data_IF_943251027483
#
_entry.id   IF_943251027483
#
_cell.length_a   1.000
_cell.length_b   1.000
_cell.length_c   1.000
_cell.angle_alpha   90.00
_cell.angle_beta   90.00
_cell.angle_gamma   90.00
#
_symmetry.space_group_name_H-M   'P 1'
#
loop_
_entity.id
_entity.type
_entity.pdbx_description
1 polymer ?
#
# COMPACT_ATOMS: atom_id res chain seq x y z
N UNK A 1 5.32 23.35 -7.60
CA UNK A 1 6.05 22.27 -8.45
C UNK A 1 4.88 21.55 -8.75
N UNK A 2 5.59 20.96 -9.63
CA UNK A 2 4.22 20.38 -10.72
C UNK A 2 4.16 18.82 -10.55
N UNK A 3 2.85 18.33 -10.61
CA UNK A 3 2.26 17.13 -10.09
C UNK A 3 1.43 16.70 -10.66
N UNK A 4 1.74 15.23 -11.19
CA UNK A 4 0.28 14.39 -12.44
C UNK A 4 -0.51 13.51 -11.57
N UNK A 5 -1.78 14.22 -11.62
CA UNK A 5 -2.98 14.14 -11.20
C UNK A 5 -3.70 12.96 -12.16
N UNK A 6 -3.56 13.55 -13.82
CA UNK A 6 -4.14 12.73 -14.63
C UNK A 6 -3.26 12.79 -15.57
N UNK A 7 -2.89 11.33 -16.03
CA UNK A 7 -2.66 10.55 -17.13
C UNK A 7 -3.64 10.15 -18.02
N UNK A 8 -3.30 10.43 -19.19
CA UNK A 8 -4.09 9.45 -20.71
C UNK A 8 -2.68 9.08 -21.63
N UNK A 9 -1.65 8.29 -21.30
CA UNK A 9 -0.64 7.58 -22.24
C UNK A 9 -1.70 6.65 -22.80
N UNK A 10 -0.90 6.66 -24.16
CA UNK A 10 -1.26 5.89 -25.76
C UNK A 10 -0.19 5.17 -25.82
N UNK A 11 0.14 3.68 -25.07
CA UNK A 11 1.47 3.08 -25.29
C UNK A 11 0.77 1.89 -26.43
N UNK A 12 2.10 1.34 -27.59
CA UNK A 12 2.00 0.44 -28.14
C UNK A 12 1.89 -0.83 -27.64
N UNK A 13 0.91 -1.49 -28.15
CA UNK A 13 0.15 -2.67 -27.77
C UNK A 13 -0.92 -2.63 -26.53
N UNK A 14 -1.22 -1.48 -26.29
CA UNK A 14 -2.61 -0.99 -25.37
C UNK A 14 -3.80 -2.02 -25.49
N UNK A 15 -4.16 -2.74 -24.86
CA UNK A 15 -5.73 -3.16 -25.11
C UNK A 15 -6.38 -2.74 -23.99
N UNK A 16 -6.15 -2.26 -22.67
CA UNK A 16 -7.12 -1.77 -21.67
C UNK A 16 -6.38 -0.61 -20.89
N UNK A 17 -6.85 0.29 -20.32
CA UNK A 17 -6.96 1.17 -19.31
C UNK A 17 -7.70 1.14 -17.64
N UNK A 18 -6.83 1.16 -16.84
CA UNK A 18 -7.73 1.06 -15.78
C UNK A 18 -7.45 2.18 -14.99
N UNK A 19 -8.42 3.63 -14.35
CA UNK A 19 -7.79 4.55 -13.44
C UNK A 19 -8.54 4.33 -12.41
N UNK A 20 -7.60 4.19 -10.99
CA UNK A 20 -7.60 3.77 -9.84
C UNK A 20 -7.58 5.00 -9.00
N UNK A 21 -7.61 5.27 -7.87
CA UNK A 21 -7.74 5.90 -6.75
C UNK A 21 -5.89 6.65 -6.58
N UNK A 22 -5.16 6.37 -6.66
CA UNK A 22 -3.58 6.29 -7.03
C UNK A 22 -2.87 6.12 -7.97
N UNK A 23 -3.24 5.05 -8.74
CA UNK A 23 -2.15 4.30 -10.14
C UNK A 23 -3.36 4.56 -11.36
N UNK A 24 -2.78 4.34 -11.98
CA UNK A 24 -3.12 3.84 -13.52
C UNK A 24 -2.72 2.20 -13.94
N UNK A 25 -3.20 2.01 -14.49
CA UNK A 25 -3.11 0.72 -14.91
C UNK A 25 -3.38 0.20 -16.44
N UNK A 26 -2.01 0.12 -16.97
CA UNK A 26 -2.36 0.33 -18.60
C UNK A 26 -2.06 -1.44 -19.05
N UNK A 27 -2.55 -2.16 -19.77
CA UNK A 27 -2.60 -3.49 -20.12
C UNK A 27 -2.22 -3.50 -21.52
N UNK A 28 -0.78 -4.22 -21.18
CA UNK A 28 -0.10 -4.07 -22.94
C UNK A 28 -0.05 -5.78 -23.23
N UNK A 29 -0.58 -5.66 -24.57
CA UNK A 29 -0.59 -7.02 -25.34
C UNK A 29 -1.40 -8.55 -24.32
N UNK A 30 -2.06 -8.20 -23.27
CA UNK A 30 -2.69 -8.96 -22.65
C UNK A 30 -1.86 -9.84 -21.52
N UNK A 31 0.02 -9.71 -22.02
CA UNK A 31 1.21 -10.19 -21.24
C UNK A 31 1.12 -9.34 -19.81
N UNK A 32 1.70 -8.05 -20.03
CA UNK A 32 2.26 -6.59 -19.02
C UNK A 32 1.13 -5.95 -18.79
N UNK A 33 1.59 -5.45 -17.28
CA UNK A 33 1.25 -4.20 -17.06
C UNK A 33 2.14 -2.99 -16.81
N UNK A 34 2.07 -1.96 -17.29
CA UNK A 34 2.46 -0.73 -16.93
C UNK A 34 1.30 0.09 -16.22
N UNK A 35 2.41 0.38 -14.43
CA UNK A 35 1.62 0.95 -13.70
C UNK A 35 2.15 2.15 -13.44
N UNK A 36 1.63 3.25 -13.63
CA UNK A 36 1.87 4.60 -13.25
C UNK A 36 1.74 4.97 -11.75
N UNK A 37 2.14 5.39 -11.26
CA UNK A 37 1.74 5.97 -9.68
C UNK A 37 1.68 7.17 -10.20
N UNK A 38 0.41 7.63 -10.12
CA UNK A 38 0.12 9.33 -9.97
C UNK A 38 0.53 10.02 -8.02
N UNK A 39 0.63 11.52 -8.64
CA UNK A 39 0.66 12.07 -7.44
C UNK A 39 -0.36 12.29 -7.01
N UNK A 40 -1.67 11.43 -7.27
CA UNK A 40 -3.07 11.91 -6.26
C UNK A 40 -2.77 11.68 -5.26
N UNK A 41 -3.04 11.88 -3.91
CA UNK A 41 -3.86 11.54 -2.68
C UNK A 41 -5.03 11.41 -2.14
N UNK A 42 -5.46 10.02 -1.88
CA UNK A 42 -6.76 9.64 -1.30
C UNK A 42 -7.28 9.76 0.54
N UNK A 43 -8.07 10.14 1.03
CA UNK A 43 -7.96 10.00 2.25
C UNK A 43 -9.63 9.46 2.31
N UNK A 44 -10.06 8.69 3.29
CA UNK A 44 -11.35 8.75 3.73
C UNK A 44 -12.18 8.56 2.07
N UNK A 45 -11.11 7.58 1.59
CA UNK A 45 -12.19 7.13 0.41
C UNK A 45 -12.53 8.00 -0.83
N UNK A 46 -12.00 9.43 -0.37
CA UNK A 46 -11.65 10.48 -1.20
C UNK A 46 -10.84 11.13 -2.10
N UNK A 47 -10.67 11.31 -3.34
CA UNK A 47 -9.29 11.30 -3.79
C UNK A 47 -9.63 12.99 -3.83
N UNK A 48 -8.17 13.50 -2.97
CA UNK A 48 -8.55 15.18 -2.71
C UNK A 48 -7.90 15.84 -4.37
N UNK A 49 -8.24 17.01 -4.18
CA UNK A 49 -8.35 17.98 -5.11
C UNK A 49 -7.48 18.55 -5.79
N UNK A 50 -6.07 18.19 -5.22
CA UNK A 50 -4.71 18.63 -5.30
C UNK A 50 -4.04 17.79 -5.45
N UNK A 51 -2.68 17.13 -6.20
CA UNK A 51 -1.70 16.37 -6.60
C UNK A 51 -0.50 16.72 -5.10
N UNK A 52 0.09 15.91 -4.43
CA UNK A 52 1.26 15.88 -3.87
C UNK A 52 2.35 15.20 -4.51
N UNK A 53 3.05 16.33 -4.93
CA UNK A 53 4.60 16.43 -6.11
C UNK A 53 5.41 15.55 -5.59
N UNK A 54 5.90 14.56 -6.48
CA UNK A 54 6.65 13.35 -5.69
C UNK A 54 6.27 12.00 -4.79
N UNK A 55 4.98 11.94 -4.59
CA UNK A 55 4.50 11.25 -3.87
C UNK A 55 3.92 10.04 -4.77
N UNK A 56 4.09 10.20 -6.28
CA UNK A 56 3.95 8.84 -7.27
C UNK A 56 5.64 7.91 -7.24
N UNK A 57 6.14 9.03 -7.13
CA UNK A 57 7.61 8.65 -6.79
C UNK A 57 8.16 8.15 -5.62
N UNK A 58 7.83 8.41 -4.78
CA UNK A 58 8.07 7.90 -3.27
C UNK A 58 7.34 6.36 -2.96
N UNK A 59 6.22 5.86 -3.61
CA UNK A 59 5.43 5.23 -3.64
C UNK A 59 6.29 4.06 -4.59
N UNK A 60 6.37 4.20 -5.85
CA UNK A 60 6.61 3.47 -6.94
C UNK A 60 7.95 2.87 -6.41
N UNK A 61 8.89 3.84 -5.96
CA UNK A 61 10.53 3.45 -5.26
C UNK A 61 10.36 3.15 -3.57
N UNK A 62 9.59 2.84 -3.23
CA UNK A 62 9.40 2.05 -1.94
C UNK A 62 8.97 0.64 -2.15
N UNK A 63 7.83 0.87 -3.19
CA UNK A 63 7.40 -0.56 -3.89
C UNK A 63 8.24 -1.76 -4.41
N UNK A 64 8.94 -1.22 -5.03
CA UNK A 64 9.59 -1.47 -6.29
C UNK A 64 11.01 -2.18 -4.88
N UNK A 65 11.76 -1.45 -4.32
CA UNK A 65 13.09 -1.94 -3.74
C UNK A 65 12.39 -3.19 -2.51
N UNK A 66 11.17 -2.99 -2.28
CA UNK A 66 10.60 -4.29 -1.22
C UNK A 66 9.73 -5.17 -1.80
N UNK A 67 9.80 -4.44 -3.33
CA UNK A 67 9.47 -6.47 -4.27
C UNK A 67 10.95 -7.00 -4.53
N UNK A 68 11.81 -6.34 -5.05
CA UNK A 68 13.61 -6.76 -5.09
C UNK A 68 13.84 -7.87 -3.66
N UNK A 69 13.79 -7.13 -2.68
CA UNK A 69 13.67 -7.61 -1.54
C UNK A 69 13.21 -9.00 -0.86
N UNK A 70 12.03 -9.64 -1.77
CA UNK A 70 11.68 -10.47 -1.35
C UNK A 70 11.17 -11.74 -2.69
N UNK A 71 12.28 -11.51 -3.74
CA UNK A 71 12.75 -12.26 -4.48
C UNK A 71 12.88 -13.52 -4.29
N UNK A 72 13.47 -14.21 -2.97
CA UNK A 72 13.94 -15.04 -3.13
C UNK A 72 12.55 -16.30 -1.78
N UNK A 73 11.44 -15.46 -1.68
CA UNK A 73 10.68 -15.88 -1.15
C UNK A 73 9.26 -16.42 -1.93
N UNK A 74 8.80 -15.60 -3.18
CA UNK A 74 8.45 -15.85 -4.31
C UNK A 74 8.55 -14.56 -5.31
N UNK A 75 8.04 -15.56 -6.47
CA UNK A 75 8.18 -14.38 -8.08
C UNK A 75 7.16 -12.93 -7.40
N UNK A 76 7.08 -12.17 -7.80
CA UNK A 76 6.56 -11.06 -7.89
C UNK A 76 6.08 -10.61 -9.02
N UNK A 77 5.28 -9.37 -9.23
CA UNK A 77 5.11 -9.03 -10.73
C UNK A 77 5.76 -8.10 -11.05
N UNK A 78 6.77 -7.47 -10.44
CA UNK A 78 7.89 -6.52 -11.14
C UNK A 78 8.35 -7.50 -12.23
N UNK A 79 8.81 -6.16 -12.90
CA UNK A 79 9.67 -6.80 -13.86
C UNK A 79 10.79 -5.49 -14.40
N UNK A 80 10.55 -4.54 -14.28
CA UNK A 80 11.50 -3.30 -14.54
C UNK A 80 10.68 -2.09 -13.75
N UNK A 81 11.61 -0.39 -13.47
CA UNK A 81 11.46 0.32 -13.00
C UNK A 81 11.81 1.18 -14.05
N UNK A 82 10.85 1.01 -15.40
CA UNK A 82 12.00 2.66 -16.67
C UNK A 82 11.48 3.60 -16.41
N UNK A 83 10.26 3.96 -15.30
CA UNK A 83 10.67 5.43 -15.05
C UNK A 83 10.71 5.88 -13.38
N UNK A 84 10.91 6.90 -12.67
CA UNK A 84 11.11 6.76 -10.87
C UNK A 84 9.39 6.52 -10.61
N UNK A 85 8.25 6.95 -11.35
CA UNK A 85 6.83 6.59 -11.34
C UNK A 85 6.47 5.45 -11.69
N UNK A 86 6.93 4.70 -12.53
CA UNK A 86 6.16 3.65 -13.50
C UNK A 86 7.27 2.05 -12.64
N UNK A 87 6.10 1.33 -12.85
CA UNK A 87 6.37 0.12 -12.61
C UNK A 87 6.03 -1.00 -14.08
N UNK A 88 6.82 -1.61 -14.84
CA UNK A 88 6.58 -2.65 -15.71
C UNK A 88 6.66 -4.20 -15.10
N UNK A 89 5.36 -4.47 -15.28
CA UNK A 89 5.22 -6.39 -15.02
C UNK A 89 4.65 -7.08 -15.89
N UNK A 90 4.21 -8.29 -15.19
CA UNK A 90 3.74 -9.24 -15.40
C UNK A 90 2.19 -9.05 -15.08
N UNK A 91 1.29 -9.22 -16.32
CA UNK A 91 -0.13 -9.72 -15.54
C UNK A 91 -0.73 -10.69 -15.07
N UNK A 92 -0.73 -10.63 -14.23
CA UNK A 92 -1.43 -12.16 -13.31
C UNK A 92 -2.82 -12.03 -13.61
N UNK A 93 -3.55 -12.82 -12.94
CA UNK A 93 -5.13 -13.34 -12.47
C UNK A 93 -5.64 -12.87 -10.99
N UNK A 94 -5.88 -11.98 -10.67
CA UNK A 94 -5.95 -11.49 -9.40
C UNK A 94 -6.56 -12.36 -8.08
N UNK A 95 -6.01 -13.05 -7.17
CA UNK A 95 -7.08 -13.68 -6.05
C UNK A 95 -7.99 -12.53 -5.81
N UNK A 96 -9.41 -12.96 -5.88
CA UNK A 96 -10.53 -11.49 -5.00
C UNK A 96 -10.33 -12.05 -3.41
N UNK A 97 -8.86 -11.93 -2.79
CA UNK A 97 -8.94 -11.33 -1.38
C UNK A 97 -7.91 -10.72 -1.29
N UNK A 98 -7.24 -9.97 -0.03
CA UNK A 98 -7.04 -9.22 0.39
C UNK A 98 -6.09 -9.85 1.41
N UNK A 99 -5.05 -10.06 1.40
CA UNK A 99 -3.94 -11.06 2.76
C UNK A 99 -3.96 -10.10 3.22
N UNK A 100 -4.62 -9.26 4.91
CA UNK A 100 -3.99 -8.14 5.65
C UNK A 100 -3.20 -9.31 6.83
N UNK A 101 -2.15 -8.38 7.15
CA UNK A 101 -1.23 -9.14 8.77
C UNK A 101 -1.22 -7.65 9.23
N UNK A 102 -1.78 -8.59 10.67
CA UNK A 102 -1.39 -7.53 12.00
C UNK A 102 -0.31 -8.10 12.63
N UNK A 103 0.86 -7.02 12.96
CA UNK A 103 1.68 -7.80 14.18
C UNK A 103 1.22 -7.00 15.63
N UNK A 104 0.41 -5.94 15.58
CA UNK A 104 -0.25 -4.62 16.83
C UNK A 104 -1.74 -4.87 16.56
N UNK A 105 -2.25 -4.69 17.70
CA UNK A 105 -3.96 -4.22 17.71
C UNK A 105 -4.03 -2.78 17.37
N UNK A 106 -3.50 -2.23 16.38
CA UNK A 106 -4.13 -0.80 15.89
C UNK A 106 -5.43 -1.18 14.78
N UNK A 107 -5.57 0.24 14.34
CA UNK A 107 -6.08 0.42 12.86
C UNK A 107 -7.75 -0.28 13.34
N UNK A 108 -8.21 -0.61 12.24
CA UNK A 108 -9.67 -1.54 11.71
C UNK A 108 -9.07 -2.42 13.22
N UNK A 109 -8.83 -3.34 13.42
CA UNK A 109 -8.32 -4.69 14.51
C UNK A 109 -8.94 -3.86 16.05
N UNK A 110 -7.93 -2.99 16.69
CA UNK A 110 -8.73 -1.70 17.43
C UNK A 110 -9.62 -1.28 17.62
N UNK A 111 -10.74 -1.05 16.68
CA UNK A 111 -11.57 -0.62 16.51
C UNK A 111 -12.89 -1.27 17.03
N UNK A 112 -12.56 -2.66 16.27
CA UNK A 112 -13.51 -3.98 16.45
C UNK A 112 -13.09 -4.17 18.18
N UNK A 113 -11.77 -4.55 18.33
CA UNK A 113 -11.65 -4.89 19.94
C UNK A 113 -11.83 -3.84 20.83
N UNK A 114 -11.76 -2.43 20.41
CA UNK A 114 -12.60 -1.46 21.17
C UNK A 114 -14.35 -1.60 21.52
N UNK A 115 -15.04 -1.72 20.42
CA UNK A 115 -16.25 -2.31 20.50
C UNK A 115 -16.63 -3.52 21.09
N UNK A 116 -15.94 -3.93 21.75
CA UNK A 116 -16.19 -5.40 22.60
C UNK A 116 -16.07 -6.73 21.81
N UNK A 117 -15.67 -7.08 20.42
CA UNK A 117 -15.18 -7.88 19.58
C UNK A 117 -14.22 -8.80 19.87
N UNK A 118 -13.91 -10.03 20.19
CA UNK A 118 -12.53 -10.71 20.58
C UNK A 118 -12.57 -11.40 19.44
N UNK A 119 -12.61 -11.62 18.18
CA UNK A 119 -12.80 -12.44 17.04
C UNK A 119 -12.90 -11.63 16.20
N UNK A 120 -11.91 -11.34 14.64
CA UNK A 120 -11.74 -10.62 13.40
C UNK A 120 -11.22 -11.56 12.30
N UNK A 121 -12.34 -11.62 11.45
CA UNK A 121 -11.80 -12.56 10.37
C UNK A 121 -11.83 -14.00 10.98
N UNK A 122 -12.77 -14.80 11.83
CA UNK A 122 -12.43 -15.95 12.37
C UNK A 122 -11.25 -16.10 13.22
N UNK A 123 -10.64 -14.75 14.01
CA UNK A 123 -8.97 -15.10 14.29
C UNK A 123 -9.33 -14.54 15.56
N UNK A 124 -8.92 -15.11 16.77
CA UNK A 124 -9.34 -14.42 17.93
C UNK A 124 -8.50 -13.83 18.57
N UNK A 125 -8.30 -12.87 18.80
CA UNK A 125 -7.65 -11.60 19.77
C UNK A 125 -7.62 -11.79 21.40
N UNK A 126 -6.51 -11.71 22.06
CA UNK A 126 -6.39 -11.89 23.41
C UNK A 126 -7.34 -10.61 24.33
N UNK A 127 -7.86 -11.64 25.35
CA UNK A 127 -8.04 -10.41 26.36
C UNK A 127 -7.33 -9.51 26.74
N UNK A 128 -7.81 -8.42 27.47
CA UNK A 128 -7.10 -7.57 28.32
C UNK A 128 -5.96 -6.44 27.28
N UNK A 129 -5.77 -7.10 26.34
CA UNK A 129 -4.99 -5.79 24.85
C UNK A 129 -5.36 -4.28 25.26
N UNK A 130 -4.26 -3.52 25.02
CA UNK A 130 -4.93 -2.47 24.63
C UNK A 130 -4.29 -2.08 23.24
N UNK A 131 -4.99 -0.45 23.01
CA UNK A 131 -4.33 0.29 21.36
C UNK A 131 -2.79 -0.18 20.94
N UNK A 132 -2.54 -0.76 20.16
CA UNK A 132 -1.19 -0.36 19.62
C UNK A 132 -0.13 -1.73 20.24
N UNK A 133 -0.66 -2.66 20.82
CA UNK A 133 -0.28 -3.27 21.75
C UNK A 133 0.22 -4.40 20.89
N UNK A 134 1.54 -5.17 20.88
CA UNK A 134 2.29 -6.15 19.93
C UNK A 134 1.60 -7.82 20.45
N UNK A 135 0.83 -8.12 18.97
CA UNK A 135 0.10 -9.47 18.82
C UNK A 135 1.01 -10.32 19.35
N UNK A 136 0.87 -11.46 20.59
CA UNK A 136 1.58 -13.02 20.65
C UNK A 136 2.29 -13.16 19.51
N UNK A 137 1.84 -13.32 17.99
CA UNK A 137 1.67 -13.77 16.86
C UNK A 137 1.03 -12.70 16.15
N UNK A 138 1.78 -12.26 14.77
CA UNK A 138 0.49 -11.68 14.16
C UNK A 138 -0.53 -12.56 13.03
N UNK A 139 -1.43 -12.06 13.43
CA UNK A 139 -2.75 -12.49 12.68
C UNK A 139 -3.09 -11.72 11.23
N UNK A 140 -3.59 -12.85 10.36
CA UNK A 140 -4.22 -12.99 9.00
C UNK A 140 -5.60 -12.45 9.02
N UNK A 141 -6.19 -11.48 8.80
CA UNK A 141 -7.34 -10.33 8.70
C UNK A 141 -7.61 -10.39 7.49
N UNK A 142 -7.68 -11.31 6.38
CA UNK A 142 -8.42 -11.39 5.01
C UNK A 142 -9.24 -10.22 4.46
N UNK A 143 -9.48 -9.81 3.92
CA UNK A 143 -10.61 -8.77 2.85
C UNK A 143 -10.77 -9.74 1.88
N UNK A 144 -12.39 -9.56 0.91
CA UNK A 144 -12.84 -9.53 0.07
C UNK A 144 -11.68 -8.29 -0.94
N UNK A 145 -11.53 -8.85 -2.43
CA UNK A 145 -11.34 -7.53 -3.79
C UNK A 145 -12.71 -7.33 -4.14
N UNK A 146 -13.54 -6.37 -3.57
CA UNK A 146 -14.82 -6.27 -4.42
C UNK A 146 -14.31 -5.45 -5.64
N UNK A 147 -14.93 -5.93 -6.41
CA UNK A 147 -14.81 -5.15 -7.97
C UNK A 147 -15.78 -3.61 -7.76
N UNK A 148 -16.62 -4.07 -7.34
CA UNK A 148 -17.53 -2.31 -6.82
C UNK A 148 -17.75 -2.15 -5.24
N UNK A 149 -17.68 -1.33 -4.78
CA UNK A 149 -18.02 -0.71 -3.08
C UNK A 149 -16.90 -1.10 -2.22
N UNK A 150 -16.77 -1.44 -1.10
CA UNK A 150 -16.05 -1.71 -0.69
C UNK A 150 -15.58 -3.14 0.05
N UNK A 151 -14.70 -3.18 0.01
CA UNK A 151 -13.40 -4.78 1.15
C UNK A 151 -13.93 -4.71 2.08
N UNK A 152 -14.64 -5.97 2.41
CA UNK A 152 -15.18 -6.52 3.47
C UNK A 152 -14.41 -7.45 4.40
N UNK A 153 -14.54 -7.67 5.50
CA UNK A 153 -14.03 -8.63 6.10
C UNK A 153 -14.20 -10.18 5.96
N UNK A 154 -13.41 -10.91 5.78
CA UNK A 154 -13.98 -12.73 5.53
C UNK A 154 -12.89 -13.59 6.36
N UNK A 155 -13.31 -14.67 6.84
CA UNK A 155 -12.48 -15.60 7.23
C UNK A 155 -12.09 -16.28 6.49
N UNK A 156 -10.60 -17.14 7.00
CA UNK A 156 -10.05 -18.44 5.92
C UNK A 156 -11.63 -19.25 5.30
N UNK A 157 -11.96 -19.60 6.44
CA UNK A 157 -13.44 -20.56 6.35
C UNK A 157 -14.08 -20.25 5.13
N UNK A 158 -14.82 -18.74 5.55
CA UNK A 158 -15.88 -18.45 4.30
C UNK A 158 -14.78 -18.56 2.78
N UNK A 159 -13.74 -17.91 3.15
CA UNK A 159 -12.98 -17.69 1.63
C UNK A 159 -12.69 -19.33 0.77
N UNK A 160 -12.75 -20.07 1.74
CA UNK A 160 -12.77 -21.83 0.97
C UNK A 160 -14.14 -21.99 0.75
N UNK A 161 -15.33 -21.66 1.71
CA UNK A 161 -16.64 -22.36 1.20
C UNK A 161 -16.82 -21.64 0.27
N UNK A 162 -16.95 -20.47 -0.16
CA UNK A 162 -16.86 -19.63 -1.30
C UNK A 162 -16.65 -20.04 -2.44
N UNK A 163 -15.12 -20.52 -2.53
CA UNK A 163 -14.66 -21.12 -3.81
C UNK A 163 -13.30 -19.61 -4.27
N UNK A 164 -13.21 -18.88 -3.44
CA UNK A 164 -12.76 -17.54 -3.65
C UNK A 164 -11.47 -17.63 -3.89
N UNK A 165 -10.73 -18.96 -3.17
CA UNK A 165 -9.15 -19.57 -2.76
C UNK A 165 -9.58 -20.69 -2.77
N UNK A 166 -8.81 -21.99 -3.34
CA UNK A 166 -8.69 -23.07 -2.61
C UNK A 166 -8.16 -22.98 -1.80
N UNK A 167 -8.24 -24.52 -0.28
CA UNK A 167 -7.60 -24.55 0.54
C UNK A 167 -6.36 -24.72 0.08
N UNK A 168 -5.83 -25.25 -0.60
CA UNK A 168 -4.37 -25.57 -0.74
C UNK A 168 -3.48 -24.48 -1.31
N UNK A 169 -4.42 -23.28 -1.72
CA UNK A 169 -3.88 -22.22 -2.52
C UNK A 169 -3.87 -21.33 -1.21
N UNK A 170 -5.09 -20.94 -0.30
CA UNK A 170 -4.80 -20.28 0.66
C UNK A 170 -3.74 -20.47 1.71
N UNK A 171 -3.44 -21.92 1.94
CA UNK A 171 -2.60 -22.15 3.06
C UNK A 171 -1.28 -21.39 2.28
N UNK A 172 -0.80 -21.54 1.44
CA UNK A 172 0.61 -21.13 0.45
C UNK A 172 -0.07 -19.61 0.18
N UNK A 173 -0.90 -18.93 0.41
CA UNK A 173 -0.95 -17.07 0.43
C UNK A 173 -0.52 -17.00 1.37
N UNK A 174 -1.12 -17.77 2.77
CA UNK A 174 -0.90 -17.74 4.46
C UNK A 174 1.03 -17.95 4.45
N UNK A 175 1.29 -18.65 4.46
CA UNK A 175 2.79 -18.94 4.54
C UNK A 175 3.51 -18.08 3.90
N UNK A 176 3.39 -17.51 2.51
CA UNK A 176 3.67 -16.23 1.83
C UNK A 176 3.37 -14.38 2.56
N UNK A 177 2.42 -14.90 2.64
CA UNK A 177 1.91 -13.71 3.94
C UNK A 177 3.20 -13.03 5.27
N UNK A 178 3.11 -14.50 5.71
CA UNK A 178 3.56 -14.48 7.09
C UNK A 178 5.58 -14.37 6.91
N UNK A 179 5.80 -14.73 5.55
CA UNK A 179 7.18 -15.01 5.38
C UNK A 179 7.53 -13.18 4.62
N UNK A 180 6.85 -12.86 3.98
CA UNK A 180 7.07 -11.61 3.77
C UNK A 180 6.74 -10.26 4.46
N UNK A 181 6.19 -10.17 5.41
CA UNK A 181 6.15 -9.83 7.07
C UNK A 181 7.26 -9.70 7.72
N UNK A 182 8.09 -11.11 7.64
CA UNK A 182 8.83 -11.46 8.27
C UNK A 182 10.12 -10.53 7.84
N UNK A 183 9.98 -10.42 6.88
CA UNK A 183 11.30 -9.93 5.84
C UNK A 183 10.80 -8.48 6.58
N UNK A 184 9.66 -7.49 6.31
CA UNK A 184 9.87 -6.47 6.07
C UNK A 184 9.75 -6.04 7.81
N UNK A 185 9.46 -7.02 8.74
CA UNK A 185 9.70 -6.32 10.05
C UNK A 185 11.24 -6.42 10.06
N UNK A 186 12.31 -7.27 9.87
CA UNK A 186 13.73 -7.36 9.61
C UNK A 186 14.26 -6.33 9.34
N UNK A 187 13.87 -5.58 8.24
CA UNK A 187 13.89 -4.41 7.31
C UNK A 187 13.78 -3.43 8.23
N UNK A 188 12.61 -3.37 8.60
CA UNK A 188 12.11 -2.08 9.46
C UNK A 188 12.90 -1.40 10.66
N UNK A 189 13.15 -2.95 11.39
CA UNK A 189 13.91 -2.91 12.67
C UNK A 189 15.17 -2.14 12.36
N UNK A 190 15.76 -2.93 11.44
CA UNK A 190 17.31 -2.18 11.09
C UNK A 190 17.20 -0.39 10.78
N UNK A 191 15.90 0.17 10.05
CA UNK A 191 16.02 1.68 10.02
C UNK A 191 14.91 1.82 11.12
N UNK A 192 15.13 1.56 12.91
CA UNK A 192 14.44 1.76 14.11
C UNK A 192 12.97 2.29 13.70
N UNK A 193 12.18 1.16 12.88
CA UNK A 193 10.44 1.59 13.12
C UNK A 193 10.50 -0.10 13.41
N UNK A 194 9.37 0.03 13.30
CA UNK A 194 8.21 -0.88 13.13
C UNK A 194 7.41 -1.17 12.51
N UNK A 195 7.31 -2.55 11.59
CA UNK A 195 6.00 -3.14 10.71
C UNK A 195 4.83 -3.11 11.49
N UNK A 196 3.69 -2.42 11.39
CA UNK A 196 2.99 -3.03 12.31
C UNK A 196 1.56 -4.01 11.52
N UNK A 197 1.57 -3.35 10.37
CA UNK A 197 0.07 -3.63 9.91
C UNK A 197 0.54 -3.86 8.38
N UNK A 198 0.52 -4.70 7.36
CA UNK A 198 0.45 -4.14 6.03
C UNK A 198 -0.70 -5.49 5.25
N UNK A 199 -1.17 -5.21 3.79
CA UNK A 199 -2.03 -5.97 3.14
C UNK A 199 -0.91 -6.30 1.75
N UNK A 200 -1.14 -7.94 1.26
CA UNK A 200 -0.42 -8.51 0.11
C UNK A 200 -1.66 -8.62 -0.75
N UNK A 201 -1.54 -8.57 -2.29
CA UNK A 201 -2.49 -9.09 -3.32
C UNK A 201 -1.71 -9.81 -3.74
N UNK A 202 -2.20 -11.24 -4.37
CA UNK A 202 -1.28 -11.95 -4.83
C UNK A 202 -2.36 -12.58 -5.91
N UNK A 203 -1.65 -12.80 -7.39
CA UNK A 203 -2.29 -13.74 -8.50
C UNK A 203 -1.71 -14.76 -9.16
N UNK A 204 -2.14 -15.03 -9.94
CA UNK A 204 -1.64 -16.56 -10.85
C UNK A 204 -1.19 -15.94 -12.15
N UNK A 205 -0.25 -16.57 -12.53
CA UNK A 205 0.43 -16.51 -13.90
C UNK A 205 1.17 -18.15 -14.28
N UNK A 206 0.77 -18.73 -15.17
CA UNK A 206 1.29 -19.81 -15.77
C UNK A 206 0.59 -21.42 -14.63
N UNK A 207 -0.02 -21.00 -13.65
CA UNK A 207 0.16 -21.87 -12.84
C UNK A 207 0.94 -21.65 -11.21
N UNK A 208 1.79 -20.46 -11.58
CA UNK A 208 2.48 -19.98 -10.53
C UNK A 208 2.03 -18.69 -9.31
N UNK A 209 2.41 -19.06 -8.36
CA UNK A 209 1.59 -17.70 -7.60
C UNK A 209 2.42 -16.66 -7.88
N UNK A 210 2.10 -15.60 -7.61
CA UNK A 210 3.03 -14.24 -7.82
C UNK A 210 2.66 -13.33 -6.85
N UNK A 211 3.60 -12.54 -6.37
CA UNK A 211 3.13 -10.99 -5.40
C UNK A 211 2.87 -10.21 -6.34
N UNK A 212 1.77 -9.54 -5.83
CA UNK A 212 1.50 -8.09 -6.89
C UNK A 212 1.03 -7.03 -6.03
N UNK A 213 1.36 -5.79 -6.99
CA UNK A 213 0.76 -4.77 -6.58
C UNK A 213 1.74 -3.98 -5.91
N UNK A 214 1.68 -2.94 -4.43
CA UNK A 214 2.72 -2.49 -3.53
C UNK A 214 2.80 -3.37 -2.65
N UNK A 215 3.95 -3.13 -1.82
CA UNK A 215 4.53 -3.66 -0.64
C UNK A 215 4.87 -2.76 -0.02
N UNK A 216 4.57 -2.85 1.45
CA UNK A 216 5.55 -1.60 2.50
C UNK A 216 5.37 -0.53 2.65
N UNK A 217 4.70 0.12 1.22
CA UNK A 217 4.71 1.49 1.26
C UNK A 217 3.70 2.21 2.55
N UNK A 218 3.99 3.91 2.64
CA UNK A 218 3.22 3.98 3.51
C UNK A 218 1.78 4.03 3.55
N UNK A 219 1.25 3.97 2.08
CA UNK A 219 0.06 3.84 2.39
C UNK A 219 -0.62 2.27 2.14
N UNK A 220 0.24 1.62 1.94
CA UNK A 220 -0.48 -0.05 1.81
C UNK A 220 -0.07 -0.39 3.14
N UNK A 221 0.62 0.17 4.14
CA UNK A 221 0.69 -0.11 5.37
C UNK A 221 1.43 0.44 6.98
N UNK A 222 1.29 0.05 8.21
CA UNK A 222 1.53 1.56 9.28
C UNK A 222 3.04 0.68 9.46
N UNK A 223 3.51 2.13 10.03
CA UNK A 223 5.00 1.83 10.80
C UNK A 223 4.25 2.70 11.82
N UNK A 224 5.51 2.21 13.01
CA UNK A 224 5.57 3.33 14.27
C UNK A 224 7.78 3.31 14.17
N UNK A 225 7.36 4.20 15.04
CA UNK A 225 9.18 4.75 15.28
C UNK A 225 9.35 3.49 16.28
N UNK A 226 10.68 2.54 16.39
CA UNK A 226 10.59 2.07 17.23
C UNK A 226 10.88 3.36 18.69
N UNK A 227 11.44 3.70 18.68
CA UNK A 227 12.18 4.97 19.63
C UNK A 227 10.93 5.17 20.34
N UNK A 228 10.66 4.92 21.42
CA UNK A 228 9.91 5.48 22.71
C UNK A 228 8.52 4.60 22.42
N UNK A 229 8.34 3.54 21.74
CA UNK A 229 7.28 2.78 21.48
C UNK A 229 7.10 2.27 23.20
N UNK A 230 7.53 1.50 23.90
CA UNK A 230 7.22 0.75 25.17
C UNK A 230 6.84 2.26 25.86
N UNK A 231 7.12 3.56 25.90
CA UNK A 231 6.65 4.66 27.10
C UNK A 231 5.61 4.90 26.91
N UNK A 232 5.07 5.45 25.21
CA UNK A 232 4.13 5.36 24.64
C UNK A 232 3.05 4.54 25.01
N UNK A 233 3.16 3.31 24.74
CA UNK A 233 2.26 2.15 25.11
C UNK A 233 1.97 2.42 26.53
N UNK A 234 3.40 2.35 27.27
CA UNK A 234 2.84 2.17 28.98
C UNK A 234 2.06 3.53 29.69
N UNK A 235 2.32 4.43 28.53
CA UNK A 235 1.45 5.81 29.37
C UNK A 235 0.15 5.94 28.44
N UNK A 236 -0.38 4.87 27.59
CA UNK A 236 -1.52 5.44 26.59
C UNK A 236 -1.44 6.47 25.80
N UNK A 237 -0.08 6.85 25.38
CA UNK A 237 -0.03 7.78 24.84
C UNK A 237 -0.25 7.30 23.11
N UNK A 238 -0.51 8.09 22.20
CA UNK A 238 -0.20 8.08 20.64
C UNK A 238 0.69 7.43 20.31
N UNK A 239 1.04 6.40 19.37
CA UNK A 239 2.53 5.87 18.91
C UNK A 239 3.21 7.16 17.52
N UNK A 240 4.06 7.56 17.91
CA UNK A 240 4.89 8.49 16.65
C UNK A 240 5.01 7.18 15.22
N UNK A 241 3.93 7.54 13.81
CA UNK A 241 3.88 6.76 12.86
C UNK A 241 4.02 7.37 11.43
N UNK A 242 5.14 6.72 10.80
CA UNK A 242 5.14 6.78 9.39
C UNK A 242 4.10 6.11 8.61
N UNK A 243 2.92 6.86 8.07
CA UNK A 243 1.43 6.90 7.48
C UNK A 243 0.95 7.88 7.02
N UNK A 244 0.16 7.66 5.67
CA UNK A 244 -0.71 8.95 5.65
C UNK A 244 -1.84 9.07 6.81
N UNK A 245 -0.98 9.09 7.72
CA UNK A 245 -2.53 9.28 9.07
C UNK A 245 -2.02 11.08 9.36
N UNK A 246 -0.80 11.44 8.65
CA UNK A 246 -0.83 12.47 9.37
C UNK A 246 -2.01 13.45 8.23
N UNK A 247 -1.78 13.07 7.19
CA UNK A 247 -3.15 13.87 6.22
C UNK A 247 -4.58 13.49 6.78
N UNK A 248 -5.24 12.49 7.35
CA UNK A 248 -6.26 12.09 7.71
C UNK A 248 -6.13 13.32 9.08
N UNK A 249 -5.35 13.22 9.83
CA UNK A 249 -5.63 14.36 11.14
C UNK A 249 -5.39 15.46 10.92
N UNK A 250 -4.88 16.25 9.85
CA UNK A 250 -5.04 17.13 9.02
C UNK A 250 -6.50 17.68 8.80
N UNK A 251 -7.04 16.53 7.74
CA UNK A 251 -8.13 16.78 7.50
C UNK A 251 -9.26 17.04 8.20
N UNK A 252 -9.15 15.87 9.24
CA UNK A 252 -9.93 16.11 10.88
C UNK A 252 -9.77 17.34 11.49
N UNK A 253 -8.68 18.01 11.20
CA UNK A 253 -8.78 19.08 12.32
C UNK A 253 -9.20 20.58 11.29
N UNK A 254 -9.45 20.02 10.46
CA UNK A 254 -9.83 21.10 9.20
C UNK A 254 -11.44 20.84 8.73
N UNK A 255 -12.23 19.44 10.02
CA UNK A 255 -13.79 19.62 10.13
C UNK A 255 -14.45 18.41 8.57
N UNK A 256 -13.20 17.80 7.74
CA UNK A 256 -12.89 16.47 7.31
C UNK A 256 -13.04 15.14 7.27
N UNK A 257 -14.11 14.49 6.74
CA UNK A 257 -13.80 13.21 7.48
C UNK A 257 -14.52 12.21 6.32
N UNK A 258 -14.66 12.52 4.88
CA UNK A 258 -15.08 12.13 4.03
C UNK A 258 -16.82 12.22 3.85
N UNK A 259 -17.65 12.50 5.09
CA UNK A 259 -19.23 12.53 5.08
C UNK A 259 -19.83 13.54 4.06
N UNK A 260 -20.83 12.97 3.79
CA UNK A 260 -21.95 13.70 3.33
C UNK A 260 -22.49 15.37 3.15
N UNK A 261 -21.93 16.16 2.42
CA UNK A 261 -22.11 17.81 3.17
C UNK A 261 -20.95 18.40 3.50
N UNK A 262 -19.67 17.43 3.88
CA UNK A 262 -18.23 18.17 3.73
C UNK A 262 -17.59 18.68 2.90
N UNK A 263 -16.96 19.26 2.93
CA UNK A 263 -15.99 19.70 1.91
C UNK A 263 -14.36 19.87 2.46
N UNK A 264 -13.57 19.70 1.45
CA UNK A 264 -12.20 19.09 1.70
C UNK A 264 -11.71 20.12 1.98
N UNK A 265 -10.77 20.47 2.99
CA UNK A 265 -10.38 22.49 3.34
C UNK A 265 -9.26 22.76 2.27
N UNK A 266 -9.34 23.99 2.28
CA UNK A 266 -8.06 24.12 1.09
C UNK A 266 -6.55 23.56 0.98
N UNK A 267 -6.53 23.15 -0.14
CA UNK A 267 -4.98 22.79 -0.10
C UNK A 267 -4.06 23.66 -0.66
N UNK A 268 -3.33 24.35 0.48
CA UNK A 268 -2.55 25.67 0.19
C UNK A 268 -1.07 25.08 -0.27
N UNK A 269 -0.67 25.63 -1.21
CA UNK A 269 1.22 25.84 -1.46
C UNK A 269 2.05 25.18 -0.29
N UNK A 270 1.82 25.27 1.09
CA UNK A 270 2.15 25.23 1.39
C UNK A 270 1.82 23.75 2.69
N UNK A 271 0.29 23.53 3.05
CA UNK A 271 0.03 22.19 3.22
C UNK A 271 0.66 21.31 1.91
N UNK A 272 0.57 21.69 1.04
CA UNK A 272 0.80 20.32 -0.22
C UNK A 272 2.54 20.10 0.02
N UNK A 273 3.41 21.26 0.21
CA UNK A 273 4.62 21.26 0.36
C UNK A 273 4.91 20.45 1.80
N UNK A 274 4.27 20.97 2.46
CA UNK A 274 4.14 19.92 4.00
C UNK A 274 4.35 18.48 3.62
N UNK A 275 3.30 18.07 3.07
CA UNK A 275 2.72 16.80 2.87
C UNK A 275 3.29 16.30 1.89
N UNK A 276 4.18 16.65 0.80
CA UNK A 276 5.37 16.73 -0.47
C UNK A 276 6.71 16.18 0.61
N UNK A 277 7.06 16.73 1.98
CA UNK A 277 8.51 16.60 2.66
C UNK A 277 8.17 15.79 3.33
N UNK A 278 6.82 15.26 3.98
CA UNK A 278 6.40 14.34 4.68
C UNK A 278 6.80 12.99 4.02
N UNK A 279 6.24 12.93 2.83
CA UNK A 279 6.67 11.83 1.80
C UNK A 279 8.12 11.57 1.41
N UNK A 280 8.57 12.51 1.34
CA UNK A 280 9.76 12.46 1.60
C UNK A 280 10.91 11.52 2.69
N UNK A 281 10.41 12.18 4.00
CA UNK A 281 11.04 11.81 5.00
C UNK A 281 10.59 10.18 5.28
N UNK A 282 8.95 9.84 4.84
CA UNK A 282 8.82 8.68 4.97
C UNK A 282 9.52 7.55 3.71
N UNK A 283 10.37 8.23 2.61
CA UNK A 283 10.73 7.43 1.98
C UNK A 283 12.72 6.74 2.56
N UNK A 284 12.97 8.52 2.94
CA UNK A 284 14.30 8.45 3.96
C UNK A 284 14.33 7.52 4.73
N UNK A 285 13.38 7.26 5.72
CA UNK A 285 13.13 6.50 6.98
C UNK A 285 12.81 4.98 6.71
N UNK A 286 12.07 4.70 5.84
CA UNK A 286 11.71 3.34 5.53
C UNK A 286 13.10 2.84 4.53
N UNK A 287 14.30 3.27 3.65
CA UNK A 287 14.79 2.93 2.92
C UNK A 287 16.02 2.92 3.66
N UNK A 288 16.30 4.01 4.30
CA UNK A 288 17.42 4.05 4.75
C UNK A 288 18.35 5.30 3.41
N UNK A 289 17.60 5.80 2.04
CA UNK A 289 18.55 6.08 1.58
C UNK A 289 18.08 7.90 1.31
N UNK A 290 18.89 8.67 0.65
CA UNK A 290 18.23 10.21 0.50
C UNK A 290 17.63 9.85 -1.13
N UNK A 291 16.32 10.64 -0.89
CA UNK A 291 15.57 10.91 -1.67
C UNK A 291 16.27 11.77 -2.93
N UNK A 292 16.32 10.94 -3.79
CA UNK A 292 16.74 12.07 -5.46
C UNK A 292 15.62 12.44 -6.23
N UNK A 293 14.89 13.65 -6.29
CA UNK A 293 14.09 14.16 -6.82
C UNK A 293 14.20 13.79 -8.19
N UNK A 294 13.16 13.33 -9.05
CA UNK A 294 13.16 13.45 -10.67
C UNK A 294 12.91 13.97 -11.49
N UNK A 295 13.35 14.76 -12.78
CA UNK A 295 12.77 15.91 -12.96
C UNK A 295 11.69 16.08 -13.44
N UNK A 296 10.81 16.96 -13.25
CA UNK A 296 9.84 17.72 -12.91
C UNK A 296 8.92 18.49 -13.86
N UNK A 297 9.68 18.66 -14.52
CA UNK A 297 9.36 19.79 -15.81
C UNK A 297 8.44 19.51 -16.56
N UNK A 298 8.46 18.72 -17.13
CA UNK A 298 7.67 17.94 -18.06
C UNK A 298 7.20 16.19 -17.85
N UNK A 299 6.56 16.14 -16.80
CA UNK A 299 6.50 14.23 -16.10
C UNK A 299 5.54 13.76 -16.78
N UNK A 300 5.35 13.95 -18.02
CA UNK A 300 3.93 13.05 -18.42
C UNK A 300 4.98 12.47 -19.64
N UNK A 301 5.89 13.87 -20.30
CA UNK A 301 6.57 13.17 -21.58
C UNK A 301 8.40 12.83 -20.89
N UNK A 302 8.51 12.93 -19.79
CA UNK A 302 9.91 12.22 -18.96
C UNK A 302 8.99 10.39 -19.24
N UNK A 303 7.30 10.26 -18.67
CA UNK A 303 6.93 9.00 -18.31
C UNK A 303 7.04 8.20 -19.89
N UNK A 304 6.27 8.89 -20.84
CA UNK A 304 5.67 8.40 -22.32
C UNK A 304 7.29 7.94 -22.88
N UNK A 305 8.48 8.69 -22.38
CA UNK A 305 9.44 8.59 -23.57
C UNK A 305 10.26 7.15 -22.98
N UNK A 306 10.49 7.71 -21.54
CA UNK A 306 11.10 5.92 -20.76
C UNK A 306 9.80 5.25 -21.00
N UNK A 307 8.63 4.77 -20.87
CA UNK A 307 7.91 3.65 -21.08
C UNK A 307 7.90 2.91 -22.25
N UNK A 308 7.99 4.08 -23.51
CA UNK A 308 8.10 3.69 -24.88
C UNK A 308 9.18 2.93 -25.26
N UNK A 309 10.37 3.41 -24.64
CA UNK A 309 11.67 2.81 -24.80
C UNK A 309 11.64 1.43 -24.28
N UNK A 310 11.47 1.51 -23.45
CA UNK A 310 11.03 -0.02 -22.32
C UNK A 310 10.75 -0.97 -23.04
N UNK A 311 9.30 -0.44 -23.52
CA UNK A 311 8.41 -1.52 -24.08
C UNK A 311 9.30 -2.01 -25.87
N UNK A 312 9.91 -1.30 -26.50
CA UNK A 312 10.34 -1.86 -27.36
C UNK A 312 10.93 -2.66 -27.01
N UNK A 313 11.80 -3.40 -26.04
CA UNK A 313 12.52 -4.29 -25.35
C UNK A 313 12.07 -5.71 -25.00
N UNK A 314 10.73 -5.57 -24.99
CA UNK A 314 9.64 -6.76 -24.73
C UNK A 314 9.37 -7.41 -25.08
#
# INVERSE_FOLDING_TARGET
MNAIVKNNFEFEGQKGHYVGKVRDVYNINDDYLVMVVSDRISAFDVVLPKGIPFKGQVLNQIAAKFLDATTDILPNWKIAVPDPMVTVGHRCEPYKVEMVIRGYLSGHAWREYKAGKRTICGVAMPEGMVENQKFPEPIITPTTKADEGHDEDISKEEIIRQGLVSREEYEQLEAYTRAIFQRGTEIAEKMGLILVDTKYEFGKKNGVIYLMDEIHTPDSSRYFYKEGYEERLAAGQKQKQLSKEFVREWLMENGFQGQEGQQVPEMTEEVITGITERYIELYEAVTGEKFVRAEAEDIEKRIEHNVAEYLKTL
#
